data_IF_194725053998
#
_entry.id   IF_194725053998
#
_cell.length_a   1.000
_cell.length_b   1.000
_cell.length_c   1.000
_cell.angle_alpha   90.00
_cell.angle_beta   90.00
_cell.angle_gamma   90.00
#
_symmetry.space_group_name_H-M   'P 1'
#
loop_
_entity.id
_entity.type
_entity.pdbx_description
1 polymer ?
#
# COMPACT_ATOMS: atom_id res chain seq x y z
N UNK A 1 -3.36 -10.71 -2.57
CA UNK A 1 -4.63 -11.17 -2.52
C UNK A 1 -5.60 -11.43 -1.49
N UNK A 2 -5.00 -11.20 -0.19
CA UNK A 2 -4.94 -10.71 0.54
C UNK A 2 -6.06 -9.40 1.18
N UNK A 3 -7.25 -9.60 1.61
CA UNK A 3 -8.49 -8.66 1.70
C UNK A 3 -8.62 -8.15 3.34
N UNK A 4 -8.71 -6.89 3.40
CA UNK A 4 -8.66 -6.31 4.80
C UNK A 4 -10.28 -5.76 5.00
N UNK A 5 -10.76 -5.56 6.37
CA UNK A 5 -11.60 -4.98 6.48
C UNK A 5 -11.61 -4.02 8.19
N UNK A 6 -11.74 -3.08 8.17
CA UNK A 6 -11.58 -2.30 9.36
C UNK A 6 -12.74 -1.72 9.84
N UNK A 7 -12.47 -2.19 11.12
CA UNK A 7 -13.79 -1.51 12.40
C UNK A 7 -13.09 -0.25 12.90
N UNK A 8 -13.76 1.02 13.66
CA UNK A 8 -13.06 1.76 14.65
C UNK A 8 -14.30 1.70 15.53
N UNK A 9 -14.51 0.96 16.93
CA UNK A 9 -15.24 1.22 17.64
C UNK A 9 -16.70 0.25 17.12
N UNK A 10 -15.82 -0.97 17.13
CA UNK A 10 -17.38 -1.60 16.20
C UNK A 10 -18.43 -1.36 14.86
N UNK A 11 -17.81 -0.06 14.18
CA UNK A 11 -18.33 0.35 12.95
C UNK A 11 -17.28 0.37 11.86
N UNK A 12 -17.68 -0.51 10.39
CA UNK A 12 -17.00 -0.30 9.35
C UNK A 12 -16.83 0.89 8.92
N UNK A 13 -15.21 0.84 8.67
CA UNK A 13 -14.22 1.86 7.83
C UNK A 13 -14.26 1.58 6.97
N UNK A 14 -14.75 2.61 5.35
CA UNK A 14 -13.63 1.83 4.22
C UNK A 14 -12.77 2.71 3.88
N UNK A 15 -11.96 1.83 3.55
CA UNK A 15 -10.37 2.44 2.85
C UNK A 15 -10.59 3.41 1.98
N UNK A 16 -10.12 4.47 1.87
CA UNK A 16 -9.84 5.53 0.67
C UNK A 16 -9.20 4.94 -0.29
N UNK A 17 -8.95 5.21 -1.29
CA UNK A 17 -8.04 4.70 -2.37
C UNK A 17 -6.95 5.82 -2.62
N UNK A 18 -7.74 7.25 -2.83
CA UNK A 18 -6.95 8.87 -2.75
C UNK A 18 -7.46 9.21 -1.56
N UNK A 19 -7.35 10.57 -1.20
CA UNK A 19 -7.97 11.67 -0.16
C UNK A 19 -7.26 12.92 -0.83
N UNK A 20 -8.30 13.93 -1.56
CA UNK A 20 -7.82 15.30 -2.17
C UNK A 20 -6.60 15.96 -0.77
N UNK A 21 -5.38 16.01 -1.35
CA UNK A 21 -4.19 16.60 -0.89
C UNK A 21 -3.17 15.55 0.14
N UNK A 22 -3.73 14.56 -0.06
CA UNK A 22 -2.92 13.26 0.46
C UNK A 22 -1.98 13.01 -0.45
N UNK A 23 -0.59 12.50 -0.80
CA UNK A 23 0.68 11.98 -1.44
C UNK A 23 0.67 10.68 -1.55
N UNK A 24 -0.33 9.83 -0.69
CA UNK A 24 -0.52 8.34 -0.29
C UNK A 24 -1.79 7.75 -1.18
N UNK A 25 -1.66 7.19 -2.54
CA UNK A 25 -2.63 6.61 -3.10
C UNK A 25 -2.55 4.92 -2.98
N UNK A 26 -3.40 4.58 -3.02
CA UNK A 26 -3.05 3.12 -3.52
C UNK A 26 -2.89 2.84 -4.73
N UNK A 27 -2.73 3.30 -5.93
CA UNK A 27 -2.29 3.37 -6.72
C UNK A 27 -2.24 4.95 -7.34
N UNK A 28 -0.98 5.22 -8.04
CA UNK A 28 -0.75 7.12 -8.64
C UNK A 28 -1.55 6.79 -9.96
N UNK A 29 -2.54 8.21 -10.04
CA UNK A 29 -3.37 8.11 -11.29
C UNK A 29 -2.47 8.26 -12.50
N UNK A 30 -1.27 8.31 -12.42
CA UNK A 30 -0.42 8.52 -13.44
C UNK A 30 0.00 6.94 -14.47
N UNK A 31 0.38 6.07 -13.29
CA UNK A 31 0.53 4.39 -13.30
C UNK A 31 -0.73 3.84 -13.83
N UNK A 32 -2.08 4.41 -13.52
CA UNK A 32 -3.50 3.58 -13.74
C UNK A 32 -3.27 3.96 -15.82
N UNK A 33 -3.05 4.90 -15.68
CA UNK A 33 -3.30 5.42 -16.90
C UNK A 33 -2.79 4.94 -17.60
N UNK A 34 -1.44 4.30 -17.66
CA UNK A 34 -0.81 3.38 -18.54
C UNK A 34 -0.66 2.14 -18.72
N UNK A 35 -1.11 1.71 -17.62
CA UNK A 35 -2.23 0.57 -17.69
C UNK A 35 -3.19 0.36 -18.76
N UNK A 36 -3.28 -0.86 -19.74
CA UNK A 36 -4.25 -0.70 -20.35
C UNK A 36 -4.31 -2.38 -21.02
N UNK A 37 -5.75 -2.46 -21.07
CA UNK A 37 -5.94 -4.19 -21.07
C UNK A 37 -5.77 -4.34 -22.73
N UNK A 38 -4.91 -5.13 -22.42
CA UNK A 38 -4.73 -5.68 -24.57
C UNK A 38 -5.72 -6.00 -24.67
N UNK A 39 -5.64 -6.12 -26.63
CA UNK A 39 -7.29 -6.43 -27.52
C UNK A 39 -7.63 -7.44 -27.20
N UNK A 40 -6.99 -8.75 -26.99
CA UNK A 40 -7.07 -9.57 -26.87
C UNK A 40 -7.46 -10.16 -25.39
N UNK A 41 -7.74 -9.27 -24.34
CA UNK A 41 -8.60 -9.66 -23.42
C UNK A 41 -10.12 -9.49 -23.51
N UNK A 42 -10.04 -10.43 -22.24
CA UNK A 42 -10.07 -11.12 -21.53
C UNK A 42 -9.36 -12.72 -22.06
N UNK A 43 -9.47 -13.06 -23.80
CA UNK A 43 -9.46 -14.05 -23.96
C UNK A 43 -8.14 -14.58 -24.39
N UNK A 44 -7.10 -13.82 -24.22
CA UNK A 44 -5.64 -14.45 -24.38
C UNK A 44 -5.56 -15.84 -24.13
N UNK A 45 -4.58 -16.40 -24.77
CA UNK A 45 -4.64 -18.30 -24.37
C UNK A 45 -3.58 -18.30 -23.80
N UNK A 46 -3.15 -19.31 -22.87
CA UNK A 46 -1.95 -19.15 -21.68
C UNK A 46 -1.90 -18.07 -21.23
N UNK A 47 -2.69 -17.24 -20.65
CA UNK A 47 -2.47 -16.15 -19.73
C UNK A 47 -3.64 -16.20 -18.36
N UNK A 48 -3.32 -16.15 -17.34
CA UNK A 48 -3.75 -16.66 -15.94
C UNK A 48 -4.34 -14.90 -15.98
N UNK A 49 -5.42 -14.45 -15.72
CA UNK A 49 -6.03 -12.99 -15.39
C UNK A 49 -6.18 -13.12 -14.01
N UNK A 50 -5.98 -11.93 -13.25
CA UNK A 50 -6.41 -12.02 -11.97
C UNK A 50 -8.04 -11.97 -11.50
N UNK A 51 -8.97 -11.46 -12.49
CA UNK A 51 -9.80 -11.56 -11.62
C UNK A 51 -10.38 -13.45 -12.01
N UNK A 52 -10.02 -14.26 -12.82
CA UNK A 52 -10.36 -15.62 -13.25
C UNK A 52 -9.81 -16.34 -11.97
N UNK A 53 -8.65 -15.85 -11.02
CA UNK A 53 -8.08 -16.38 -9.92
C UNK A 53 -9.25 -16.07 -8.56
N UNK A 54 -9.25 -15.01 -8.44
CA UNK A 54 -10.17 -13.79 -7.25
C UNK A 54 -11.37 -13.55 -8.13
N UNK A 55 -12.30 -13.70 -8.28
CA UNK A 55 -13.40 -13.53 -9.08
C UNK A 55 -14.21 -12.45 -8.03
N UNK A 56 -14.51 -12.64 -6.89
CA UNK A 56 -15.57 -12.26 -5.68
C UNK A 56 -14.25 -10.92 -5.35
N UNK A 57 -13.08 -10.24 -5.61
CA UNK A 57 -12.27 -9.44 -4.88
C UNK A 57 -12.19 -8.37 -6.42
N UNK A 58 -11.84 -8.88 -7.80
CA UNK A 58 -11.15 -8.36 -8.39
C UNK A 58 -12.34 -8.27 -9.93
N UNK A 59 -12.78 -7.34 -10.19
CA UNK A 59 -13.54 -7.14 -11.69
C UNK A 59 -13.01 -7.06 -12.42
N UNK A 60 -13.60 -8.15 -13.81
CA UNK A 60 -13.28 -8.59 -15.28
C UNK A 60 -13.08 -7.07 -15.70
N UNK A 61 -14.05 -6.12 -15.39
CA UNK A 61 -14.00 -5.10 -16.93
C UNK A 61 -12.61 -4.16 -16.58
N UNK A 62 -11.98 -4.41 -15.17
CA UNK A 62 -11.11 -3.40 -14.87
C UNK A 62 -9.70 -4.19 -15.53
N UNK A 63 -9.10 -5.82 -14.96
CA UNK A 63 -8.37 -5.88 -16.16
C UNK A 63 -6.48 -5.89 -15.29
N UNK A 64 -6.03 -5.08 -15.84
CA UNK A 64 -4.87 -4.55 -15.73
C UNK A 64 -5.07 -3.20 -14.79
N UNK A 65 -6.06 -2.65 -15.48
CA UNK A 65 -6.26 -1.19 -14.51
C UNK A 65 -6.79 -1.81 -13.19
N UNK A 66 -6.69 -2.69 -12.51
CA UNK A 66 -7.30 -2.82 -11.17
C UNK A 66 -6.37 -2.07 -10.76
N UNK A 67 -6.46 -0.96 -9.41
CA UNK A 67 -5.07 -0.68 -8.47
C UNK A 67 -4.26 -1.75 -7.83
N UNK A 68 -4.71 -2.64 -7.00
CA UNK A 68 -3.70 -3.64 -6.23
C UNK A 68 -3.07 -4.27 -7.27
N UNK A 69 -3.03 -4.25 -8.84
CA UNK A 69 -2.94 -4.72 -9.05
C UNK A 69 -1.41 -3.93 -10.05
N UNK A 70 -2.00 -2.80 -10.48
CA UNK A 70 -0.93 -1.93 -10.46
C UNK A 70 0.26 -1.13 -10.01
N UNK A 71 -0.30 -1.68 -8.51
CA UNK A 71 0.59 -1.18 -7.05
C UNK A 71 1.58 -2.57 -6.89
N UNK A 72 0.69 -3.59 -6.88
CA UNK A 72 2.09 -4.47 -7.03
C UNK A 72 3.08 -5.00 -8.32
N UNK A 73 2.28 -4.07 -9.58
CA UNK A 73 3.13 -4.04 -10.36
C UNK A 73 4.40 -2.95 -10.59
N UNK A 74 4.87 -2.34 -9.58
CA UNK A 74 5.69 -1.01 -9.53
C UNK A 74 6.81 -2.43 -8.20
N UNK A 75 7.73 -2.44 -8.59
CA UNK A 75 8.79 -3.00 -7.48
C UNK A 75 9.24 -2.50 -6.82
N UNK A 76 9.54 -3.04 -5.52
CA UNK A 76 9.81 -2.03 -4.36
C UNK A 76 11.53 -2.27 -5.03
N UNK A 77 12.39 -1.10 -4.53
CA UNK A 77 13.70 -1.23 -4.72
C UNK A 77 14.49 -1.89 -3.18
N UNK A 78 14.28 -2.30 -2.89
CA UNK A 78 14.74 -3.23 -1.29
C UNK A 78 13.42 -4.61 -1.30
N UNK A 79 14.04 -5.19 -0.45
CA UNK A 79 13.58 -6.45 0.20
C UNK A 79 12.29 -6.68 0.41
N UNK A 80 12.25 -5.07 1.46
CA UNK A 80 11.36 -5.17 2.18
C UNK A 80 10.27 -4.09 1.30
N UNK A 81 9.07 -5.53 0.77
CA UNK A 81 7.95 -4.36 0.33
C UNK A 81 6.85 -3.74 1.05
N UNK A 82 6.41 -1.97 0.78
CA UNK A 82 5.44 -1.89 1.13
C UNK A 82 4.30 -1.61 0.28
N UNK A 83 3.13 -1.71 0.10
CA UNK A 83 1.68 -1.68 -0.61
C UNK A 83 1.03 -1.45 0.09
N UNK A 84 0.34 0.25 -0.20
CA UNK A 84 -0.56 0.91 0.40
C UNK A 84 -1.92 0.19 -0.01
N UNK A 85 -3.06 -0.58 1.29
CA UNK A 85 -4.11 -0.66 0.76
C UNK A 85 -5.11 -0.06 0.78
N UNK A 86 -5.15 1.08 1.32
CA UNK A 86 -5.55 2.46 1.69
C UNK A 86 -5.27 3.43 2.65
N UNK A 87 -6.48 4.34 2.69
CA UNK A 87 -6.33 5.78 3.74
C UNK A 87 -7.42 5.64 4.35
N UNK A 88 -7.33 6.08 5.41
CA UNK A 88 -8.46 6.45 6.63
C UNK A 88 -8.38 7.76 6.54
N UNK A 89 -9.31 8.43 5.90
CA UNK A 89 -9.16 10.08 5.63
C UNK A 89 -10.77 10.60 5.86
N UNK A 90 -11.83 9.87 6.25
CA UNK A 90 -13.10 10.64 6.42
C UNK A 90 -13.20 10.95 7.97
N UNK A 91 -12.27 10.55 8.76
CA UNK A 91 -12.41 10.78 9.96
C UNK A 91 -10.81 10.79 10.71
N UNK A 92 -11.15 11.08 12.24
CA UNK A 92 -9.80 11.62 12.76
C UNK A 92 -10.20 10.16 13.51
N UNK A 93 -9.50 9.29 13.76
CA UNK A 93 -9.61 8.14 15.16
C UNK A 93 -9.01 8.43 16.17
N UNK A 94 -9.53 8.85 17.18
CA UNK A 94 -9.27 9.21 18.55
C UNK A 94 -8.64 8.45 19.45
N UNK A 95 -7.98 9.16 20.36
CA UNK A 95 -7.17 8.79 21.75
C UNK A 95 -8.65 7.60 22.53
N UNK A 96 -7.95 6.06 22.81
CA UNK A 96 -8.96 5.11 23.24
C UNK A 96 -10.11 4.75 22.38
N UNK A 97 -10.01 4.96 21.21
CA UNK A 97 -11.06 3.99 20.55
C UNK A 97 -10.38 2.42 19.88
N UNK A 98 -11.16 1.82 19.73
CA UNK A 98 -10.70 0.13 18.97
C UNK A 98 -10.73 0.32 17.84
N UNK A 99 -9.61 -0.12 17.42
CA UNK A 99 -8.83 -0.45 16.22
C UNK A 99 -9.71 -2.41 15.78
N UNK A 100 -10.35 -2.72 15.28
CA UNK A 100 -10.53 -3.99 14.89
C UNK A 100 -10.03 -4.20 13.18
N UNK A 101 -9.18 -4.81 13.13
CA UNK A 101 -8.88 -5.58 11.77
C UNK A 101 -9.15 -7.01 11.28
N UNK A 102 -9.96 -7.10 10.17
CA UNK A 102 -9.91 -8.94 10.29
C UNK A 102 -9.33 -8.39 8.78
N UNK A 103 -8.24 -10.20 8.75
CA UNK A 103 -7.74 -10.34 7.58
C UNK A 103 -8.12 -11.38 6.75
N UNK A 104 -8.52 -11.12 5.87
CA UNK A 104 -8.95 -12.82 4.84
C UNK A 104 -6.95 -13.34 4.41
N UNK A 105 -6.51 -14.04 5.42
CA UNK A 105 -5.25 -14.47 4.64
C UNK A 105 -5.14 -15.35 3.34
N UNK A 106 -4.86 -15.30 2.67
CA UNK A 106 -4.71 -16.28 1.14
C UNK A 106 -3.54 -16.14 0.54
N UNK A 107 -2.87 -15.54 0.36
CA UNK A 107 -1.52 -15.23 0.26
C UNK A 107 -0.48 -16.12 0.89
N UNK A 108 0.42 -17.14 0.62
CA UNK A 108 0.96 -18.55 1.39
C UNK A 108 2.60 -17.73 1.64
N UNK A 109 2.19 -16.78 2.34
CA UNK A 109 3.82 -16.00 2.99
C UNK A 109 4.94 -17.18 3.22
N UNK A 110 4.23 -18.16 4.02
CA UNK A 110 4.58 -19.15 5.13
C UNK A 110 5.52 -20.11 4.25
N UNK A 111 5.18 -20.31 2.69
CA UNK A 111 5.46 -21.38 1.54
C UNK A 111 6.95 -20.93 0.95
N UNK A 112 7.30 -20.07 1.39
CA UNK A 112 8.26 -18.82 0.75
C UNK A 112 9.41 -18.96 2.32
N UNK A 113 11.00 -19.09 1.70
CA UNK A 113 11.49 -19.44 2.66
C UNK A 113 11.88 -17.67 2.84
N UNK A 114 12.01 -17.77 4.49
CA UNK A 114 12.49 -16.58 5.18
C UNK A 114 11.21 -15.41 4.79
N UNK A 115 10.14 -15.60 4.04
CA UNK A 115 9.22 -14.44 4.02
C UNK A 115 8.13 -14.32 5.11
N UNK A 116 8.00 -13.41 5.30
CA UNK A 116 6.90 -12.78 6.42
C UNK A 116 6.55 -12.02 5.71
N UNK A 117 4.66 -11.42 6.10
CA UNK A 117 3.84 -10.37 6.21
C UNK A 117 3.41 -9.40 6.89
N UNK A 118 3.14 -8.51 7.00
CA UNK A 118 2.95 -7.77 8.62
C UNK A 118 1.48 -6.61 7.94
N UNK A 119 0.95 -6.27 8.34
CA UNK A 119 -0.55 -5.06 8.02
C UNK A 119 0.60 -4.10 9.43
N UNK A 120 0.37 -2.57 8.75
CA UNK A 120 1.29 -1.20 9.26
C UNK A 120 0.17 -0.04 9.40
N UNK A 121 -0.25 0.61 9.94
CA UNK A 121 -0.92 1.74 10.43
C UNK A 121 -0.29 2.67 10.76
N UNK A 122 0.06 3.52 10.05
CA UNK A 122 0.78 4.60 10.09
C UNK A 122 0.58 5.74 9.84
N UNK A 123 0.64 6.64 10.24
CA UNK A 123 0.17 8.25 9.82
C UNK A 123 1.29 9.05 8.94
N UNK A 124 0.97 10.02 7.98
CA UNK A 124 2.01 10.91 7.38
C UNK A 124 2.31 12.34 7.59
N UNK A 125 3.64 12.20 7.77
CA UNK A 125 4.13 14.08 7.73
C UNK A 125 4.63 14.03 6.41
N UNK A 126 5.04 15.98 6.08
CA UNK A 126 5.47 16.10 4.93
C UNK A 126 6.86 15.35 4.72
N UNK A 127 7.35 14.52 5.67
CA UNK A 127 8.54 13.85 4.80
C UNK A 127 8.15 11.75 4.73
N UNK A 128 6.81 12.00 4.89
CA UNK A 128 6.56 9.94 4.98
C UNK A 128 5.89 10.19 6.30
N UNK A 129 6.26 8.79 5.84
CA UNK A 129 5.94 8.03 7.64
C UNK A 129 7.20 8.29 8.29
N UNK A 130 7.04 7.17 9.74
CA UNK A 130 8.11 7.56 10.58
C UNK A 130 9.44 7.23 10.35
N UNK A 131 10.20 7.97 9.98
CA UNK A 131 11.74 7.36 10.05
C UNK A 131 13.06 8.28 10.18
N UNK A 132 13.72 8.04 11.56
CA UNK A 132 14.38 8.68 11.56
C UNK A 132 16.24 9.26 11.63
N UNK A 133 16.31 8.24 10.19
CA UNK A 133 17.72 8.30 9.63
C UNK A 133 18.21 9.72 8.82
N UNK A 134 16.91 10.44 8.08
CA UNK A 134 17.42 11.79 7.53
C UNK A 134 17.60 12.36 8.84
N UNK A 135 16.94 12.61 10.01
CA UNK A 135 17.50 13.55 10.91
C UNK A 135 18.71 13.42 11.83
N UNK A 136 19.09 11.77 11.83
CA UNK A 136 20.29 11.45 12.51
C UNK A 136 21.60 11.73 11.36
N UNK A 137 21.08 12.03 10.15
CA UNK A 137 22.21 12.28 9.55
C UNK A 137 22.70 13.51 8.89
N UNK A 138 21.65 14.71 9.56
CA UNK A 138 21.57 15.79 9.26
C UNK A 138 22.35 16.61 10.79
N UNK A 139 22.08 15.81 11.86
CA UNK A 139 22.79 16.30 13.15
C UNK A 139 24.03 15.51 13.06
N UNK A 140 24.26 14.87 12.56
CA UNK A 140 25.69 14.42 12.23
C UNK A 140 26.30 14.89 11.78
N UNK A 141 26.02 15.79 10.35
CA UNK A 141 26.77 16.72 9.89
C UNK A 141 26.50 18.08 10.14
N UNK A 142 25.90 18.27 11.00
CA UNK A 142 25.57 19.65 11.58
C UNK A 142 27.02 19.71 12.92
N UNK A 143 27.41 18.84 13.79
CA UNK A 143 28.39 17.98 14.20
C UNK A 143 29.62 18.57 13.73
N UNK A 144 29.79 17.79 12.68
CA UNK A 144 30.89 17.97 11.73
C UNK A 144 31.07 19.09 11.67
N UNK A 145 30.61 19.74 10.56
CA UNK A 145 30.61 21.53 10.17
C UNK A 145 30.68 22.18 11.64
N UNK A 146 30.23 22.24 13.17
CA UNK A 146 30.51 22.78 13.95
C UNK A 146 32.33 22.34 14.74
N UNK A 147 32.35 20.95 14.29
CA UNK A 147 33.96 20.93 14.76
C UNK A 147 34.82 21.37 14.20
N UNK A 148 34.79 21.35 12.39
CA UNK A 148 35.85 21.69 11.68
C UNK A 148 35.80 23.04 11.94
N UNK A 149 34.88 24.15 12.31
CA UNK A 149 34.72 25.68 12.24
C UNK A 149 35.41 26.06 13.53
N UNK A 150 35.69 25.23 14.58
CA UNK A 150 35.92 25.58 15.66
C UNK A 150 37.55 25.39 15.69
#
# INVERSE_FOLDING_TARGET
NDTYKLEVDGQNVSFHESLPGYYVEAAWDSDSERYNNPQDYPNRPNTSWQYTRFPDIIDETLGVRDKDFVTWMRPSAVPRVWNPVGMIGDRTIKEGANLTVTISSTYPAESLDDAYKMLVITEFGPLGARHDGFGILLSICAGLCFFMAV
#
